data_IF_625253036887
#
_entry.id   IF_625253036887
#
_cell.length_a   1.000
_cell.length_b   1.000
_cell.length_c   1.000
_cell.angle_alpha   90.00
_cell.angle_beta   90.00
_cell.angle_gamma   90.00
#
_symmetry.space_group_name_H-M   'P 1'
#
loop_
_entity.id
_entity.type
_entity.pdbx_description
1 polymer ?
#
# COMPACT_ATOMS: atom_id res chain seq x y z
N UNK A 1 -4.75 5.61 9.79
CA UNK A 1 -4.03 4.90 8.79
C UNK A 1 -3.08 5.68 8.25
N UNK A 2 -1.77 6.00 9.11
CA UNK A 2 -0.96 6.87 8.39
C UNK A 2 -0.42 7.24 6.98
N UNK A 3 -0.10 8.00 6.30
CA UNK A 3 0.25 8.57 4.89
C UNK A 3 1.80 7.94 4.74
N UNK A 4 2.25 6.99 3.62
CA UNK A 4 3.86 6.69 3.87
C UNK A 4 4.38 7.72 3.09
N UNK A 5 5.28 8.56 3.97
CA UNK A 5 6.19 9.34 3.85
C UNK A 5 7.60 8.17 3.74
N UNK A 6 7.90 7.72 2.50
CA UNK A 6 9.03 6.81 2.35
C UNK A 6 10.27 7.27 1.22
N UNK A 7 11.07 7.10 1.05
CA UNK A 7 11.97 7.72 0.29
C UNK A 7 12.18 6.74 -0.94
N UNK A 8 12.10 6.93 -2.09
CA UNK A 8 12.38 6.23 -3.20
C UNK A 8 13.03 4.93 -3.23
N UNK A 9 14.22 4.90 -2.70
CA UNK A 9 15.29 3.49 -1.86
C UNK A 9 14.33 2.75 -1.03
N UNK A 10 13.97 3.53 0.32
CA UNK A 10 12.95 2.57 0.78
C UNK A 10 11.65 1.66 0.24
N UNK A 11 10.61 2.38 -0.98
CA UNK A 11 10.04 2.12 -1.74
C UNK A 11 10.36 1.06 -2.80
N UNK A 12 11.85 1.13 -3.64
CA UNK A 12 11.84 0.26 -3.86
C UNK A 12 11.94 -0.72 -3.27
N UNK A 13 12.60 -1.24 -1.80
CA UNK A 13 13.18 -2.29 -1.13
C UNK A 13 11.65 -3.11 -0.55
N UNK A 14 10.80 -2.44 -0.22
CA UNK A 14 9.76 -2.66 0.04
C UNK A 14 9.24 -3.63 -1.09
N UNK A 15 9.24 -2.97 -2.36
CA UNK A 15 8.60 -3.90 -3.35
C UNK A 15 9.32 -5.00 -3.66
N UNK A 16 10.49 -5.64 -3.37
CA UNK A 16 11.46 -6.22 -3.89
C UNK A 16 11.24 -7.12 -2.49
N UNK A 17 11.42 -7.05 -1.43
CA UNK A 17 11.25 -8.06 0.40
C UNK A 17 10.26 -8.01 0.50
N UNK A 18 8.73 -6.82 0.14
CA UNK A 18 7.53 -7.52 0.98
C UNK A 18 7.03 -8.07 -0.59
N UNK A 19 6.60 -9.45 -0.38
CA UNK A 19 6.17 -10.49 -1.39
C UNK A 19 4.56 -10.19 -1.46
N UNK A 20 4.40 -8.79 -1.94
CA UNK A 20 3.12 -8.43 -2.43
C UNK A 20 2.09 -8.99 -3.50
N UNK A 21 1.00 -9.34 -3.55
CA UNK A 21 0.60 -9.23 -4.45
C UNK A 21 0.05 -8.24 -5.40
N UNK A 22 -0.37 -8.22 -6.82
CA UNK A 22 -0.47 -6.82 -7.21
C UNK A 22 -1.27 -5.96 -6.81
N UNK A 23 -2.41 -6.03 -6.22
CA UNK A 23 -3.24 -5.65 -5.44
C UNK A 23 -3.06 -4.65 -4.35
N UNK A 24 -1.80 -5.81 -3.77
CA UNK A 24 -1.48 -5.26 -2.33
C UNK A 24 -0.29 -3.94 -2.91
N UNK A 25 0.41 -4.19 -4.04
CA UNK A 25 1.54 -3.26 -4.62
C UNK A 25 0.27 -2.12 -4.83
N UNK A 26 0.05 -2.45 -6.10
CA UNK A 26 -0.79 -1.20 -6.53
C UNK A 26 -1.02 -0.44 -5.27
N UNK A 27 -1.99 -0.56 -4.28
CA UNK A 27 -2.37 0.08 -3.29
C UNK A 27 -1.38 0.58 -2.62
N UNK A 28 0.01 -0.04 -2.74
CA UNK A 28 0.78 0.61 -1.93
C UNK A 28 1.58 1.56 -2.52
N UNK A 29 1.64 1.58 -4.13
CA UNK A 29 2.00 2.77 -4.80
C UNK A 29 1.48 3.86 -4.81
N UNK A 30 0.31 3.87 -4.75
CA UNK A 30 -1.10 5.14 -4.78
C UNK A 30 -1.44 5.72 -3.18
N UNK A 31 -0.72 4.45 -2.07
CA UNK A 31 -0.58 5.43 -0.65
C UNK A 31 1.09 5.49 -1.06
N UNK A 32 1.74 5.86 -1.59
CA UNK A 32 3.16 6.51 -1.66
C UNK A 32 2.90 7.88 -2.43
N UNK A 33 2.16 7.68 -2.76
CA UNK A 33 1.71 8.95 -4.03
C UNK A 33 0.73 10.00 -3.19
N UNK A 34 0.85 9.53 -1.67
CA UNK A 34 0.15 10.49 -0.52
C UNK A 34 -1.78 10.56 -1.08
N UNK A 35 -2.37 9.46 -2.16
CA UNK A 35 -3.34 9.64 -2.37
C UNK A 35 -4.10 8.91 -1.02
N UNK A 36 -5.65 8.93 -0.99
CA UNK A 36 -6.41 8.61 0.29
C UNK A 36 -7.07 7.20 -0.19
N UNK A 37 -7.37 6.82 0.88
CA UNK A 37 -8.02 5.10 0.91
C UNK A 37 -8.93 5.21 -0.22
N UNK A 38 -9.84 6.23 -0.05
CA UNK A 38 -11.47 6.67 -0.88
C UNK A 38 -10.96 6.79 -2.14
N UNK A 39 -9.88 7.56 -2.79
CA UNK A 39 -9.19 7.45 -4.05
C UNK A 39 -8.77 6.13 -4.34
N UNK A 40 -7.52 5.20 -3.25
CA UNK A 40 -7.57 4.43 -3.97
C UNK A 40 -8.77 2.97 -4.32
N UNK A 41 -9.47 2.96 -3.30
CA UNK A 41 -11.00 2.18 -4.00
C UNK A 41 -11.62 2.68 -4.86
N UNK A 42 -11.97 3.74 -5.10
CA UNK A 42 -12.19 4.34 -6.52
C UNK A 42 -11.37 3.69 -7.88
N UNK A 43 -10.24 3.82 -7.63
CA UNK A 43 -9.55 3.80 -9.03
C UNK A 43 -9.00 2.10 -9.00
N UNK A 44 -9.36 1.41 -7.63
CA UNK A 44 -9.01 0.12 -8.05
C UNK A 44 -10.17 -1.12 -8.19
N UNK A 45 -11.29 0.20 -8.02
CA UNK A 45 -12.96 -0.21 -8.34
C UNK A 45 -12.91 -1.56 -7.25
N UNK A 46 -12.97 -0.93 -5.92
CA UNK A 46 -13.29 -1.79 -5.41
C UNK A 46 -13.59 -1.02 -4.17
N UNK A 47 -14.40 -1.72 -2.76
CA UNK A 47 -15.10 -1.12 -1.91
C UNK A 47 -13.98 -0.53 -1.01
N UNK A 48 -14.60 0.36 -0.33
CA UNK A 48 -13.40 0.87 1.03
C UNK A 48 -12.94 0.33 1.81
N UNK A 49 -13.73 -0.37 2.01
CA UNK A 49 -13.50 -1.92 3.33
C UNK A 49 -12.89 -3.21 3.10
N UNK A 50 -12.84 -3.11 1.30
CA UNK A 50 -11.50 -3.94 0.71
C UNK A 50 -9.95 -3.01 0.64
N UNK A 51 -10.09 -2.11 0.32
CA UNK A 51 -9.35 -1.08 0.44
C UNK A 51 -8.37 -0.91 1.77
N UNK A 52 -9.04 -0.93 2.74
CA UNK A 52 -9.11 -0.72 4.33
C UNK A 52 -8.13 -1.87 4.74
N UNK A 53 -9.09 -3.46 4.26
CA UNK A 53 -7.90 -4.64 4.61
C UNK A 53 -6.62 -4.88 3.65
N UNK A 54 -7.06 -4.51 2.83
CA UNK A 54 -5.38 -4.88 1.61
C UNK A 54 -4.35 -3.55 2.02
N UNK A 55 -4.94 -2.68 2.85
CA UNK A 55 -4.08 -1.57 3.61
C UNK A 55 -3.17 -2.49 4.89
N UNK A 56 -4.18 -3.01 5.53
CA UNK A 56 -3.98 -3.85 6.53
C UNK A 56 -2.79 -4.84 6.60
N UNK A 57 -2.91 -5.67 5.56
CA UNK A 57 -2.20 -6.95 4.96
C UNK A 57 -1.03 -5.94 4.35
N UNK A 58 -0.98 -4.89 4.02
CA UNK A 58 0.51 -4.19 3.12
C UNK A 58 1.51 -3.65 4.39
N UNK A 59 0.36 -3.33 4.90
CA UNK A 59 1.75 -2.74 6.53
C UNK A 59 1.88 -3.69 6.94
N UNK A 60 1.05 -4.54 7.57
CA UNK A 60 1.68 -5.65 8.38
C UNK A 60 2.62 -6.23 7.91
N UNK A 61 3.23 -6.74 6.35
CA UNK A 61 4.14 -7.14 5.43
C UNK A 61 5.96 -6.13 5.63
N UNK A 62 4.64 -4.33 5.63
CA UNK A 62 5.80 -3.86 5.54
C UNK A 62 6.64 -3.55 7.30
N UNK A 63 5.85 -4.12 8.15
CA UNK A 63 6.44 -4.34 9.68
C UNK A 63 7.16 -5.41 9.86
N UNK A 64 6.86 -6.53 9.19
CA UNK A 64 7.72 -7.84 9.20
C UNK A 64 8.74 -7.40 8.30
N UNK A 65 9.26 -6.54 7.67
CA UNK A 65 10.63 -6.14 6.98
C UNK A 65 11.65 -4.57 7.25
N UNK A 66 10.73 -4.53 7.75
CA UNK A 66 11.82 -3.33 9.02
C UNK A 66 11.68 -3.96 10.36
#
# INVERSE_FOLDING_TARGET
MKLYVFTKKDIDRFLIECNFTPDEERLFRLRCQERTLEYCAEQMNVSISTAKRLSRRVNNKIIKVC
#
